data_IF_489814061630
#
_entry.id   IF_489814061630
#
_cell.length_a   1.000
_cell.length_b   1.000
_cell.length_c   1.000
_cell.angle_alpha   90.00
_cell.angle_beta   90.00
_cell.angle_gamma   90.00
#
_symmetry.space_group_name_H-M   'P 1'
#
loop_
_entity.id
_entity.type
_entity.pdbx_description
1 polymer ?
#
# COMPACT_ATOMS: atom_id res chain seq x y z
N UNK A 1 -4.42 -30.33 -9.48
CA UNK A 1 -3.29 -30.22 -9.42
C UNK A 1 -3.75 -28.12 -9.42
N UNK A 2 -2.91 -27.88 -8.01
CA UNK A 2 -3.20 -26.74 -6.95
C UNK A 2 -2.98 -25.62 -7.88
N UNK A 3 -3.48 -24.52 -8.65
CA UNK A 3 -2.63 -23.33 -8.69
C UNK A 3 -2.11 -22.53 -7.75
N UNK A 4 -2.28 -23.05 -7.24
CA UNK A 4 -1.72 -21.89 -5.74
C UNK A 4 -0.58 -22.46 -5.21
N UNK A 5 0.01 -24.21 -5.54
CA UNK A 5 1.22 -24.48 -5.31
C UNK A 5 2.19 -24.31 -6.24
N UNK A 6 2.16 -23.72 -7.75
CA UNK A 6 2.48 -23.96 -8.50
C UNK A 6 3.19 -21.79 -8.34
N UNK A 7 2.21 -21.35 -7.79
CA UNK A 7 2.82 -19.91 -7.22
C UNK A 7 3.36 -19.88 -6.45
N UNK A 8 3.47 -20.15 -4.99
CA UNK A 8 4.33 -20.69 -4.17
C UNK A 8 6.14 -20.89 -4.31
N UNK A 9 5.88 -22.42 -5.23
CA UNK A 9 7.37 -23.07 -5.26
C UNK A 9 7.86 -21.38 -6.51
N UNK A 10 7.03 -20.80 -7.86
CA UNK A 10 7.92 -19.86 -7.93
C UNK A 10 8.43 -18.78 -7.74
N UNK A 11 7.72 -18.21 -6.63
CA UNK A 11 7.88 -17.40 -5.67
C UNK A 11 8.85 -17.62 -4.77
N UNK A 12 9.02 -18.68 -4.35
CA UNK A 12 10.83 -18.99 -2.91
C UNK A 12 11.73 -19.51 -4.86
N UNK A 13 11.21 -19.54 -5.43
CA UNK A 13 12.88 -19.73 -6.47
C UNK A 13 13.34 -18.38 -6.63
N UNK A 14 12.07 -17.32 -6.75
CA UNK A 14 13.30 -16.16 -7.79
C UNK A 14 13.61 -15.51 -6.38
N UNK A 15 13.14 -16.08 -5.02
CA UNK A 15 13.90 -14.96 -3.68
C UNK A 15 15.01 -16.21 -3.85
N UNK A 16 15.31 -17.27 -4.11
CA UNK A 16 16.43 -17.55 -4.10
C UNK A 16 17.57 -17.21 -4.90
N UNK A 17 17.07 -16.87 -6.22
CA UNK A 17 17.96 -16.60 -7.11
C UNK A 17 18.37 -14.63 -6.86
N UNK A 18 17.80 -14.10 -6.36
CA UNK A 18 17.67 -12.51 -5.61
C UNK A 18 18.90 -13.00 -4.46
N UNK A 19 18.90 -13.34 -3.96
CA UNK A 19 19.64 -14.02 -2.88
C UNK A 19 20.84 -14.06 -3.41
N UNK A 20 21.12 -15.26 -4.02
CA UNK A 20 22.53 -15.46 -4.88
C UNK A 20 22.82 -14.58 -5.72
N UNK A 21 22.50 -13.62 -6.07
CA UNK A 21 23.33 -12.86 -6.83
C UNK A 21 23.15 -11.16 -5.92
N UNK A 22 23.08 -11.35 -4.64
CA UNK A 22 23.25 -10.40 -3.75
C UNK A 22 22.30 -8.94 -4.14
N UNK A 23 21.55 -9.21 -4.74
CA UNK A 23 20.29 -8.08 -5.18
C UNK A 23 19.37 -7.36 -3.92
N UNK A 24 19.34 -6.37 -4.07
CA UNK A 24 18.16 -5.87 -2.88
C UNK A 24 16.92 -6.26 -3.30
N UNK A 25 16.21 -7.18 -2.43
CA UNK A 25 14.86 -7.82 -2.33
C UNK A 25 13.71 -6.64 -2.12
N UNK A 26 13.17 -6.09 -2.51
CA UNK A 26 12.42 -5.08 -2.01
C UNK A 26 11.18 -5.90 -0.98
N UNK A 27 10.96 -5.48 0.09
CA UNK A 27 10.31 -6.03 1.50
C UNK A 27 8.94 -6.41 0.95
N UNK A 28 7.97 -5.48 -0.20
CA UNK A 28 7.27 -5.96 -0.61
C UNK A 28 7.11 -7.98 -1.13
N UNK A 29 7.77 -7.84 -1.89
CA UNK A 29 8.34 -9.15 -2.30
C UNK A 29 8.51 -10.43 -1.62
N UNK A 30 9.32 -10.05 -0.38
CA UNK A 30 9.57 -10.92 0.97
C UNK A 30 8.35 -11.35 1.78
N UNK A 31 7.32 -10.32 1.61
CA UNK A 31 5.71 -11.07 2.03
C UNK A 31 5.14 -11.14 1.22
N UNK A 32 5.23 -11.23 -0.50
CA UNK A 32 3.93 -11.85 -0.94
C UNK A 32 3.13 -11.09 -1.65
N UNK A 33 3.83 -9.63 -1.40
CA UNK A 33 3.14 -8.58 -2.01
C UNK A 33 3.61 -8.14 -3.67
N UNK A 34 2.59 -8.05 -4.30
CA UNK A 34 3.33 -7.84 -5.68
C UNK A 34 4.41 -6.30 -5.67
N UNK A 35 4.99 -6.51 -6.47
CA UNK A 35 5.77 -5.41 -7.19
C UNK A 35 4.96 -3.91 -7.24
N UNK A 36 5.67 -2.79 -6.97
CA UNK A 36 5.03 -1.59 -7.59
C UNK A 36 6.04 -0.87 -8.71
N UNK A 37 5.65 0.16 -9.41
CA UNK A 37 6.17 1.36 -10.34
C UNK A 37 7.36 2.01 -9.32
N UNK A 38 8.17 2.63 -10.38
CA UNK A 38 8.42 3.90 -9.48
C UNK A 38 8.92 3.56 -7.63
N UNK A 39 9.67 2.36 -7.76
CA UNK A 39 10.29 2.72 -6.05
C UNK A 39 9.18 2.86 -4.95
N UNK A 40 7.79 2.69 -5.45
CA UNK A 40 6.72 2.81 -4.29
C UNK A 40 6.86 1.76 -3.56
N UNK A 41 6.42 1.45 -2.50
CA UNK A 41 6.22 0.86 -1.12
C UNK A 41 4.68 0.68 -0.89
N UNK A 42 4.20 -0.64 -0.41
CA UNK A 42 2.61 -1.10 0.22
C UNK A 42 2.96 -0.66 1.46
N UNK A 43 2.15 0.27 1.95
CA UNK A 43 1.74 0.33 3.65
C UNK A 43 0.48 -0.37 4.01
N UNK A 44 0.46 -1.06 5.18
CA UNK A 44 -0.19 -1.27 5.48
C UNK A 44 -1.23 0.16 6.41
N UNK A 45 -2.07 -0.73 7.39
CA UNK A 45 -3.28 0.51 8.04
C UNK A 45 -2.07 1.39 9.10
N UNK A 46 -1.17 0.89 9.46
CA UNK A 46 -0.78 1.60 10.12
C UNK A 46 0.36 2.06 9.77
N UNK A 47 0.95 1.89 8.77
CA UNK A 47 2.30 2.73 7.57
C UNK A 47 1.11 3.68 6.95
N UNK A 48 -0.28 3.61 6.52
CA UNK A 48 -1.28 4.34 6.25
C UNK A 48 -1.52 5.57 6.94
N UNK A 49 -1.37 5.23 8.64
CA UNK A 49 -1.95 6.00 9.30
C UNK A 49 -1.06 6.79 9.82
N UNK A 50 0.45 6.05 9.68
CA UNK A 50 1.98 7.90 10.06
C UNK A 50 1.68 8.76 8.87
N UNK A 51 1.63 8.09 7.36
CA UNK A 51 1.14 9.41 6.59
C UNK A 51 0.47 9.90 6.33
N UNK A 52 -0.88 9.79 7.19
CA UNK A 52 -1.89 10.62 7.15
C UNK A 52 -2.01 11.18 8.35
N UNK A 53 -0.79 10.92 9.12
CA UNK A 53 -1.22 11.81 10.57
C UNK A 53 -1.93 11.58 11.76
N UNK A 54 -2.80 10.35 11.62
CA UNK A 54 -3.76 10.13 12.68
C UNK A 54 -3.85 8.76 12.97
N UNK A 55 -4.69 8.30 13.85
CA UNK A 55 -5.04 6.37 14.81
C UNK A 55 -4.84 5.98 13.49
N UNK A 56 -4.48 4.77 13.68
CA UNK A 56 -5.13 3.89 12.85
C UNK A 56 -6.50 3.29 12.97
N UNK A 57 -7.15 3.55 14.14
CA UNK A 57 -8.27 3.84 14.34
C UNK A 57 -9.41 4.22 13.66
N UNK A 58 -8.30 5.44 12.98
CA UNK A 58 -9.11 6.70 12.42
C UNK A 58 -9.59 6.15 10.81
N UNK A 59 -8.53 5.73 10.10
CA UNK A 59 -8.34 4.67 8.89
C UNK A 59 -9.36 3.83 9.25
N UNK A 60 -9.37 2.97 9.75
CA UNK A 60 -10.43 2.45 10.13
C UNK A 60 -12.33 2.22 9.81
N UNK A 61 -11.97 3.53 10.76
CA UNK A 61 -13.40 4.28 11.18
C UNK A 61 -13.58 4.83 9.23
N UNK A 62 -12.73 5.47 9.00
CA UNK A 62 -12.89 6.18 7.16
C UNK A 62 -13.54 5.35 6.41
N UNK A 63 -12.71 4.48 6.57
CA UNK A 63 -13.13 2.78 5.40
C UNK A 63 -14.50 2.54 5.51
N UNK A 64 -15.10 2.26 6.88
CA UNK A 64 -16.24 2.31 7.30
C UNK A 64 -17.42 2.88 7.07
N UNK A 65 -16.55 4.01 6.94
CA UNK A 65 -17.93 5.53 6.94
C UNK A 65 -17.78 6.26 5.56
N UNK A 66 -17.11 6.14 4.31
CA UNK A 66 -16.56 6.61 3.74
C UNK A 66 -16.20 8.02 4.29
N UNK A 67 -15.51 7.99 5.01
CA UNK A 67 -14.97 9.25 5.43
C UNK A 67 -13.99 9.49 4.75
N UNK A 68 -13.01 10.79 5.28
CA UNK A 68 -13.51 12.34 5.79
C UNK A 68 -14.49 12.06 4.31
N UNK A 69 -15.53 13.26 5.01
CA UNK A 69 -16.58 13.40 4.13
C UNK A 69 -16.86 13.98 2.30
N UNK A 70 -15.40 15.20 2.99
CA UNK A 70 -15.69 15.82 1.60
C UNK A 70 -14.08 15.34 0.54
N UNK A 71 -13.47 14.15 1.33
CA UNK A 71 -12.51 13.53 0.36
C UNK A 71 -12.35 12.63 0.73
N UNK A 72 -12.89 11.35 0.20
CA UNK A 72 -13.02 10.25 1.15
C UNK A 72 -11.43 9.87 1.10
N UNK A 73 -11.09 8.88 2.14
CA UNK A 73 -9.58 8.16 2.13
C UNK A 73 -9.44 6.92 0.98
N UNK A 74 -8.62 6.91 0.74
CA UNK A 74 -8.49 6.23 -0.75
C UNK A 74 -8.35 4.59 -0.30
N UNK A 75 -9.19 3.59 -1.59
CA UNK A 75 -9.40 2.29 -1.12
C UNK A 75 -8.60 1.41 -1.25
N UNK A 76 -8.30 0.55 -0.07
CA UNK A 76 -7.04 -0.49 0.14
C UNK A 76 -7.24 -1.42 -1.15
N UNK A 77 -6.35 -1.96 -1.36
CA UNK A 77 -5.72 -3.10 -2.18
C UNK A 77 -6.01 -4.52 -1.15
N UNK A 78 -6.89 -5.72 -0.78
CA UNK A 78 -6.73 -6.63 -0.38
C UNK A 78 -5.95 -7.60 -0.72
N UNK A 79 -4.63 -8.19 -0.32
CA UNK A 79 -3.69 -8.69 -0.40
C UNK A 79 -3.54 -9.99 0.92
N UNK A 80 -3.19 -10.72 0.48
CA UNK A 80 -2.75 -11.86 2.19
C UNK A 80 -3.79 -11.50 3.20
N UNK A 81 -5.22 -11.25 2.87
CA UNK A 81 -6.48 -10.76 3.79
C UNK A 81 -5.96 -9.85 4.49
N UNK A 82 -5.00 -8.72 4.47
CA UNK A 82 -4.51 -7.75 4.94
C UNK A 82 -4.90 -6.54 3.47
N UNK A 83 -4.99 -5.00 4.63
CA UNK A 83 -5.71 -4.24 3.66
C UNK A 83 -4.03 -3.48 3.62
N UNK A 84 -4.09 -2.96 2.36
CA UNK A 84 -2.51 -2.15 1.42
C UNK A 84 -2.85 -1.02 1.08
N UNK A 85 -2.00 -0.43 0.84
CA UNK A 85 -2.05 0.89 -0.22
C UNK A 85 -0.72 1.07 -1.02
N UNK A 86 -0.97 1.72 -1.85
CA UNK A 86 0.40 2.36 -2.25
C UNK A 86 1.08 3.93 -1.64
N UNK A 87 2.04 3.96 -1.44
CA UNK A 87 2.72 4.89 -0.80
C UNK A 87 1.83 6.32 -1.35
N UNK A 88 2.28 6.28 -2.69
CA UNK A 88 2.24 7.35 -3.86
C UNK A 88 0.63 7.17 -3.57
N UNK A 89 -0.25 6.79 -3.02
CA UNK A 89 -1.61 7.28 -3.06
C UNK A 89 -1.68 7.91 -2.11
N UNK A 90 -1.54 7.54 -1.23
CA UNK A 90 -1.78 8.13 -0.07
C UNK A 90 -1.02 9.62 -0.08
N UNK A 91 0.46 9.40 -0.47
CA UNK A 91 1.13 11.14 -0.17
C UNK A 91 0.22 12.02 -1.46
N UNK A 92 -0.71 11.48 -2.87
CA UNK A 92 -1.30 12.04 -3.59
C UNK A 92 -2.40 12.78 -2.76
N UNK A 93 -2.84 11.74 -2.14
CA UNK A 93 -3.84 12.13 -1.31
C UNK A 93 -3.80 12.86 -0.49
N UNK A 94 -2.81 13.40 0.14
CA UNK A 94 -2.21 14.36 1.16
C UNK A 94 -1.81 15.86 -0.01
N UNK A 95 -1.16 15.18 -0.58
CA UNK A 95 -0.75 16.37 -1.74
C UNK A 95 -2.22 17.60 -2.23
N UNK A 96 -3.33 17.11 -2.53
CA UNK A 96 -4.26 18.18 -3.04
C UNK A 96 -4.88 18.58 -2.02
N UNK A 97 -4.78 18.42 -1.11
CA UNK A 97 -5.26 19.54 0.22
C UNK A 97 -4.62 21.12 -0.14
N UNK A 98 -3.11 21.10 -0.87
CA UNK A 98 -2.36 22.53 -0.88
C UNK A 98 -3.68 23.03 -1.99
N UNK A 99 -4.10 22.42 -3.07
CA UNK A 99 -4.73 23.01 -3.93
C UNK A 99 -6.13 23.85 -3.78
N UNK A 100 -6.37 23.26 -2.82
CA UNK A 100 -8.01 23.95 -2.73
C UNK A 100 -8.41 25.42 -1.95
N UNK A 101 -6.68 25.67 -1.26
CA UNK A 101 -6.90 27.05 -0.57
C UNK A 101 -6.90 28.38 -1.50
N UNK A 102 -6.83 28.42 -2.28
CA UNK A 102 -6.48 29.88 -3.65
C UNK A 102 -7.52 29.79 -5.17
N UNK A 103 -8.54 30.05 -4.61
CA UNK A 103 -9.73 29.82 -5.25
C UNK A 103 -10.70 30.83 -4.81
N UNK A 104 -10.68 32.06 -4.05
CA UNK A 104 -11.53 33.08 -4.27
C UNK A 104 -11.07 34.07 -3.34
N UNK A 105 -10.74 35.06 -5.11
CA UNK A 105 -10.72 36.63 -4.87
C UNK A 105 -11.32 36.77 -6.69
#
# INVERSE_FOLDING_TARGET
>A
MNERSVTLAVHHESLLEALVEAEEVPAGRLFGLPELPDDDVWVDTAGAAALARVSPKTITSWLARKGPKRRPFPSPHRILYRLYWRRSEIEGWLGDEGASTHASE
#
